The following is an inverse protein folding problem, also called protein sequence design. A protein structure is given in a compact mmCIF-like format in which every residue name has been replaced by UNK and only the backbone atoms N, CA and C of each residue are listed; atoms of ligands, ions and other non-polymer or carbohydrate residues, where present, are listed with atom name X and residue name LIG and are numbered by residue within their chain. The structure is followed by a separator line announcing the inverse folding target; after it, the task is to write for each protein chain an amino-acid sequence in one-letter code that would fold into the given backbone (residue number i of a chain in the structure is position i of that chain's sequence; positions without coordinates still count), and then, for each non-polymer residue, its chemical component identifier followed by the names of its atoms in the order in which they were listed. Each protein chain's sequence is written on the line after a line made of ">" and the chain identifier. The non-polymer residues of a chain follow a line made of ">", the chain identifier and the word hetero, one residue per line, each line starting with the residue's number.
data_IF_501446166002
#
_entry.id   IF_501446166002
#
_cell.length_a   1.000
_cell.length_b   1.000
_cell.length_c   1.000
_cell.angle_alpha   90.00
_cell.angle_beta   90.00
_cell.angle_gamma   90.00
#
_symmetry.space_group_name_H-M   'P 1'
#
loop_
_entity.id
_entity.type
_entity.pdbx_description
1 polymer ?
#
# COMPACT_ATOMS: atom_id res chain seq x y z
N UNK A 1 12.50 19.23 -3.88
CA UNK A 1 11.54 19.49 -3.30
C UNK A 1 10.48 18.67 -3.30
N UNK A 2 10.75 17.60 -2.83
CA UNK A 2 9.82 15.99 -3.00
C UNK A 2 7.99 16.91 -3.04
N UNK A 3 7.50 16.77 -4.24
CA UNK A 3 5.93 17.26 -4.11
C UNK A 3 5.14 15.86 -3.13
N UNK A 4 4.84 16.45 -1.59
CA UNK A 4 3.97 16.12 -0.88
C UNK A 4 2.77 15.44 -1.28
N UNK A 5 2.74 14.79 -2.42
CA UNK A 5 1.49 13.69 -2.77
C UNK A 5 0.77 13.28 -1.34
N UNK A 6 -0.45 13.36 -0.92
CA UNK A 6 -1.30 13.33 -0.27
C UNK A 6 -1.12 11.56 -0.01
N UNK A 7 -0.47 11.00 1.12
CA UNK A 7 -0.63 9.83 0.97
C UNK A 7 -1.93 9.39 1.95
N UNK A 8 -2.24 8.22 1.17
CA UNK A 8 -3.54 7.30 1.26
C UNK A 8 -3.72 7.49 3.15
N UNK A 9 -4.41 7.50 3.45
CA UNK A 9 -4.75 6.67 5.45
C UNK A 9 -3.83 5.82 5.71
N UNK A 10 -3.24 4.38 5.17
CA UNK A 10 -2.58 3.44 5.54
C UNK A 10 -1.28 4.00 5.78
N UNK A 11 -0.84 4.70 4.14
CA UNK A 11 0.61 5.38 4.34
C UNK A 11 0.98 6.34 5.64
N UNK A 12 -0.01 7.27 5.62
CA UNK A 12 0.63 8.03 6.44
C UNK A 12 0.68 7.58 8.12
N UNK A 13 0.19 6.64 8.58
CA UNK A 13 0.45 5.94 9.83
C UNK A 13 1.55 5.53 10.05
N UNK A 14 2.37 5.00 9.00
CA UNK A 14 3.70 4.78 8.88
C UNK A 14 5.08 5.62 8.29
N UNK A 15 4.57 6.80 7.78
CA UNK A 15 5.11 7.69 6.80
C UNK A 15 6.37 8.08 8.13
N UNK A 16 5.77 8.50 9.65
CA UNK A 16 6.32 9.09 10.12
C UNK A 16 7.38 7.97 10.90
N UNK A 17 7.23 6.70 11.15
CA UNK A 17 8.62 5.90 11.57
C UNK A 17 9.35 5.65 11.10
N UNK A 18 9.01 5.31 9.53
CA UNK A 18 9.54 5.51 8.51
C UNK A 18 10.56 6.08 8.15
N UNK A 19 10.20 7.83 8.26
CA UNK A 19 11.22 8.87 8.41
C UNK A 19 12.32 9.28 9.72
N UNK A 20 11.87 8.60 10.86
CA UNK A 20 12.15 9.05 11.53
C UNK A 20 12.99 7.81 11.97
N UNK A 21 13.19 6.67 12.34
CA UNK A 21 13.72 5.59 12.31
C UNK A 21 14.86 5.19 11.13
N UNK A 22 14.21 4.98 10.33
CA UNK A 22 14.68 4.30 9.13
C UNK A 22 15.47 5.32 7.81
N UNK A 23 14.88 6.61 8.44
CA UNK A 23 15.68 7.62 7.14
C UNK A 23 14.66 7.65 5.61
N UNK A 24 13.63 7.03 5.47
CA UNK A 24 13.25 6.59 4.34
C UNK A 24 11.85 7.67 4.39
N UNK A 25 11.43 8.51 3.37
CA UNK A 25 10.48 8.66 2.74
C UNK A 25 9.46 8.02 2.23
N UNK A 26 8.34 7.96 1.94
CA UNK A 26 7.32 7.39 1.33
C UNK A 26 6.81 8.00 0.04
N UNK A 27 6.89 7.35 -1.03
CA UNK A 27 6.37 7.70 -2.39
C UNK A 27 5.07 6.83 -2.65
N UNK A 28 4.22 7.39 -3.74
CA UNK A 28 3.17 6.35 -4.28
C UNK A 28 2.81 6.44 -5.63
N UNK A 29 3.08 5.97 -6.61
CA UNK A 29 2.40 5.59 -8.12
C UNK A 29 0.77 6.36 -7.78
N UNK A 30 1.02 7.38 -8.93
CA UNK A 30 -0.59 7.82 -9.14
C UNK A 30 -1.01 7.04 -10.22
N UNK A 31 -1.79 7.07 -10.13
CA UNK A 31 -2.83 5.93 -11.26
C UNK A 31 -2.84 4.60 -11.17
N UNK A 32 -2.17 4.24 -10.31
CA UNK A 32 -1.81 2.57 -10.02
C UNK A 32 -3.20 1.73 -10.05
N UNK A 33 -3.96 1.27 -10.83
CA UNK A 33 -4.76 0.13 -10.72
C UNK A 33 -4.42 -1.54 -10.15
N UNK A 34 -4.67 -1.48 -8.71
CA UNK A 34 -4.09 -2.63 -8.38
C UNK A 34 -4.95 -3.80 -8.29
N UNK A 35 -6.00 -3.74 -8.89
CA UNK A 35 -7.29 -4.54 -8.84
C UNK A 35 -6.89 -6.00 -10.14
N UNK A 36 -5.91 -5.21 -11.43
CA UNK A 36 -5.04 -5.81 -12.47
C UNK A 36 -4.52 -7.01 -11.92
N UNK A 37 -4.12 -6.83 -10.46
CA UNK A 37 -3.40 -8.13 -9.74
C UNK A 37 -4.18 -8.81 -8.76
N UNK A 38 -5.55 -8.51 -8.86
CA UNK A 38 -6.41 -9.13 -8.32
C UNK A 38 -7.61 -8.53 -7.74
N UNK A 39 -8.80 -7.97 -7.68
CA UNK A 39 -9.72 -7.55 -7.16
C UNK A 39 -10.02 -7.82 -5.52
N UNK A 40 -10.50 -7.15 -4.37
CA UNK A 40 -10.15 -7.31 -3.31
C UNK A 40 -12.34 -7.81 -2.99
N UNK A 41 -13.01 -7.46 -4.06
CA UNK A 41 -13.98 -8.41 -4.31
C UNK A 41 -14.42 -9.88 -4.86
N UNK A 42 -13.13 -9.85 -5.45
CA UNK A 42 -12.96 -11.68 -5.89
C UNK A 42 -13.35 -11.07 -7.11
N UNK A 43 -13.71 -10.16 -7.72
CA UNK A 43 -14.74 -9.97 -9.65
C UNK A 43 -13.08 -10.46 -10.37
N UNK A 44 -12.00 -9.86 -9.82
CA UNK A 44 -10.53 -10.61 -10.75
C UNK A 44 -9.70 -11.54 -9.99
N UNK A 45 -9.44 -12.30 -10.20
CA UNK A 45 -8.92 -13.68 -10.01
C UNK A 45 -7.54 -13.45 -9.79
N UNK A 46 -6.63 -13.01 -8.36
CA UNK A 46 -5.47 -13.48 -7.98
C UNK A 46 -4.76 -14.15 -8.54
N UNK A 47 -3.48 -14.08 -9.28
CA UNK A 47 -2.59 -15.13 -9.66
C UNK A 47 -2.20 -15.53 -8.42
N UNK A 48 -2.30 -16.84 -7.70
CA UNK A 48 -1.82 -17.28 -6.45
C UNK A 48 -2.53 -16.78 -4.88
N UNK A 49 -1.38 -16.42 -4.06
CA UNK A 49 -1.57 -15.73 -2.95
C UNK A 49 -1.81 -14.58 -2.59
N UNK A 50 -2.31 -14.20 -1.11
CA UNK A 50 -2.34 -13.01 -0.72
C UNK A 50 -0.95 -12.25 -1.08
N UNK A 51 0.08 -13.52 -0.56
CA UNK A 51 1.40 -13.10 -0.60
C UNK A 51 1.97 -12.44 -1.67
N UNK A 52 1.25 -13.02 -3.05
CA UNK A 52 2.00 -13.10 -4.02
C UNK A 52 1.84 -11.74 -4.94
N UNK A 53 0.30 -11.38 -4.88
CA UNK A 53 -0.32 -10.27 -4.66
C UNK A 53 0.19 -8.98 -3.97
N UNK A 54 0.88 -9.00 -3.01
CA UNK A 54 1.59 -8.39 -2.19
C UNK A 54 2.70 -7.78 -2.71
N UNK A 55 3.40 -8.77 -3.00
CA UNK A 55 5.05 -9.29 -3.72
C UNK A 55 5.26 -8.34 -5.01
N UNK A 56 3.58 -8.80 -5.93
CA UNK A 56 3.51 -7.88 -7.57
C UNK A 56 3.45 -6.42 -7.31
N UNK A 57 2.54 -6.31 -6.13
CA UNK A 57 2.18 -4.66 -6.03
C UNK A 57 3.35 -3.77 -5.38
N UNK A 58 4.29 -4.37 -4.84
CA UNK A 58 5.08 -3.66 -4.02
C UNK A 58 6.37 -3.44 -5.12
N UNK A 59 6.94 -4.56 -6.17
CA UNK A 59 7.45 -4.22 -7.45
C UNK A 59 6.95 -3.49 -8.43
N UNK A 60 5.79 -3.42 -8.82
CA UNK A 60 5.00 -2.69 -9.74
C UNK A 60 5.33 -1.77 -9.20
N UNK A 61 4.98 -1.19 -8.52
CA UNK A 61 5.31 0.36 -7.79
C UNK A 61 6.90 0.63 -7.69
N UNK A 62 7.71 -0.08 -7.50
CA UNK A 62 9.24 0.09 -7.66
C UNK A 62 9.07 0.24 -9.05
N UNK A 63 9.00 -0.48 -9.79
CA UNK A 63 8.91 0.14 -11.70
C UNK A 63 8.76 1.11 -11.97
N UNK A 64 7.50 1.17 -11.54
CA UNK A 64 6.71 2.53 -11.80
C UNK A 64 7.44 4.18 -11.61
N UNK A 65 7.71 3.83 -10.17
CA UNK A 65 8.18 4.83 -9.60
C UNK A 65 9.91 5.22 -10.11
N UNK A 66 10.59 4.20 -9.96
CA UNK A 66 12.14 4.23 -10.90
C UNK A 66 12.93 3.97 -9.14
N UNK A 67 12.00 3.19 -8.31
CA UNK A 67 12.63 3.00 -6.44
C UNK A 67 13.24 1.62 -6.39
N UNK A 68 14.46 1.62 -5.64
CA UNK A 68 14.85 0.41 -5.49
C UNK A 68 14.04 -0.69 -4.45
N UNK A 69 13.26 0.32 -3.71
CA UNK A 69 12.86 -0.25 -2.50
C UNK A 69 10.99 -0.42 -2.67
N UNK A 70 10.39 -1.56 -2.54
CA UNK A 70 8.87 -1.20 -2.39
C UNK A 70 8.21 -2.32 -1.50
N UNK A 71 7.07 -1.79 -1.25
CA UNK A 71 5.83 -1.77 0.18
C UNK A 71 4.53 -1.73 -0.14
N UNK A 72 4.04 -2.94 0.50
CA UNK A 72 2.60 -3.07 -0.36
C UNK A 72 1.92 -3.89 1.04
N UNK A 73 0.50 -4.16 0.89
CA UNK A 73 -0.02 -4.80 2.02
C UNK A 73 -1.14 -5.41 0.95
N UNK A 74 -1.71 -6.35 1.61
CA UNK A 74 -3.31 -6.38 1.17
C UNK A 74 -4.33 -6.72 2.86
N UNK A 75 -3.45 -5.81 3.68
CA UNK A 75 -4.46 -6.13 4.91
C UNK A 75 -4.91 -4.48 3.99
N UNK A 76 -6.19 -4.45 4.73
CA UNK A 76 -7.01 -3.70 4.75
C UNK A 76 -7.07 -2.87 6.44
N UNK A 77 -6.61 -1.54 6.31
CA UNK A 77 -6.87 -0.51 8.06
C UNK A 77 -7.99 -0.06 7.98
N UNK A 78 -8.80 -0.53 8.95
CA UNK A 78 -10.31 -0.19 9.56
C UNK A 78 -9.96 0.83 10.47
N UNK A 79 -11.24 1.41 10.50
CA UNK A 79 -10.98 3.09 11.28
C UNK A 79 -11.61 2.47 12.55
N UNK A 80 -10.33 2.83 13.59
CA UNK A 80 -10.78 3.00 14.88
C UNK A 80 -9.41 2.19 15.63
N UNK A 81 -8.22 3.53 16.26
CA UNK A 81 -7.30 2.56 17.02
C UNK A 81 -7.78 1.75 17.78
N UNK A 82 -9.17 2.01 18.61
CA UNK A 82 -9.66 1.46 19.97
C UNK A 82 -10.68 0.41 19.67
N UNK A 83 -11.05 -0.04 18.32
CA UNK A 83 -11.63 -1.23 17.87
C UNK A 83 -11.47 -1.45 16.59
N UNK A 84 -10.44 -2.41 16.53
CA UNK A 84 -10.14 -3.01 15.11
C UNK A 84 -10.87 -3.99 14.80
N UNK A 85 -11.73 -4.52 15.25
CA UNK A 85 -12.75 -5.53 14.64
C UNK A 85 -14.05 -5.32 13.91
N UNK A 86 -14.46 -3.60 14.52
CA UNK A 86 -15.70 -3.32 13.51
C UNK A 86 -15.61 -2.73 12.40
N UNK A 87 -15.62 -3.03 10.99
CA UNK A 87 -16.06 -2.50 9.99
C UNK A 87 -17.16 -1.78 9.51
N UNK A 88 -16.93 -1.07 8.75
CA UNK A 88 -18.19 -0.02 8.15
C UNK A 88 -19.55 -0.77 8.84
N UNK A 89 -20.33 -0.34 9.04
CA UNK A 89 -21.93 -0.91 9.00
C UNK A 89 -22.36 -0.84 7.97
#
# INVERSE_FOLDING_TARGET
>A
MFSRLELPQPARAIARPFRTLLQLDLERPVGLDTDQLGSFDGRRPRPGGAEDACRRKAQLGMDILGLPLGLASEGSFSSHPALPILGPA
#
